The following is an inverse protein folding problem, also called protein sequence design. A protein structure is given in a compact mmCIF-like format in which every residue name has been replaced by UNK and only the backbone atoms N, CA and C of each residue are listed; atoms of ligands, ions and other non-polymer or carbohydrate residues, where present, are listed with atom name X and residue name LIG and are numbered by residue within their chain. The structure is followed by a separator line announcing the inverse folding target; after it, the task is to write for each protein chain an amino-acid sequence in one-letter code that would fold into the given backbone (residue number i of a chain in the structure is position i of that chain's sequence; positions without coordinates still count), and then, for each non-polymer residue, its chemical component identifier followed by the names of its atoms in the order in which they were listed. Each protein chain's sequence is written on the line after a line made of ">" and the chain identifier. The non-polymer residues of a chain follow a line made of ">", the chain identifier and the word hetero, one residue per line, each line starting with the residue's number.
data_IF_191774046916
#
_entry.id   IF_191774046916
#
_cell.length_a   1.000
_cell.length_b   1.000
_cell.length_c   1.000
_cell.angle_alpha   90.00
_cell.angle_beta   90.00
_cell.angle_gamma   90.00
#
_symmetry.space_group_name_H-M   'P 1'
#
loop_
_entity.id
_entity.type
_entity.pdbx_description
1 polymer ?
#
# COMPACT_ATOMS: atom_id res chain seq x y z
N UNK A 1 14.74 -8.29 18.13
CA UNK A 1 13.25 -8.58 18.13
C UNK A 1 12.89 -7.84 16.59
N UNK A 2 13.52 -6.66 16.06
CA UNK A 2 12.57 -6.17 14.71
C UNK A 2 13.29 -6.99 13.45
N UNK A 3 14.73 -7.64 13.55
CA UNK A 3 15.41 -8.58 12.51
C UNK A 3 14.27 -10.04 12.68
N UNK A 4 13.71 -10.38 13.35
CA UNK A 4 12.39 -11.45 13.31
C UNK A 4 11.52 -10.94 12.72
N UNK A 5 10.83 -10.27 12.12
CA UNK A 5 9.99 -9.72 11.70
C UNK A 5 9.98 -9.66 10.17
N UNK A 6 10.98 -9.74 9.58
CA UNK A 6 11.22 -9.84 8.42
C UNK A 6 11.61 -10.91 7.60
N UNK A 7 11.37 -12.59 8.45
CA UNK A 7 12.00 -13.63 8.46
C UNK A 7 10.78 -14.26 8.14
N UNK A 8 11.21 -15.87 7.55
CA UNK A 8 9.60 -16.69 7.40
C UNK A 8 9.15 -17.43 8.47
N UNK A 9 10.05 -17.39 9.28
CA UNK A 9 9.53 -17.86 11.19
C UNK A 9 8.98 -16.72 12.10
N UNK A 10 9.04 -15.31 11.17
CA UNK A 10 8.26 -14.39 11.75
C UNK A 10 6.86 -14.26 12.95
N UNK A 11 7.18 -14.08 14.24
CA UNK A 11 6.24 -14.54 14.85
C UNK A 11 5.13 -13.62 14.72
N UNK A 12 5.42 -12.49 13.63
CA UNK A 12 4.24 -11.27 14.06
C UNK A 12 3.44 -11.90 12.45
N UNK A 13 3.62 -12.35 11.58
CA UNK A 13 2.92 -12.61 10.37
C UNK A 13 1.48 -12.26 10.78
N UNK A 14 0.86 -12.92 11.65
CA UNK A 14 -0.93 -12.88 12.01
C UNK A 14 -1.04 -11.24 12.50
N UNK A 15 -0.41 -10.43 13.09
CA UNK A 15 -0.85 -9.59 13.26
C UNK A 15 -0.79 -8.61 11.37
N UNK A 16 0.92 -8.91 11.15
CA UNK A 16 0.52 -7.95 9.88
C UNK A 16 -0.55 -8.21 8.80
N UNK A 17 -1.04 -9.50 8.65
CA UNK A 17 -2.38 -9.74 8.02
C UNK A 17 -3.41 -8.85 8.29
N UNK A 18 -3.77 -8.89 9.76
CA UNK A 18 -4.37 -8.28 10.41
C UNK A 18 -4.52 -6.68 10.31
N UNK A 19 -3.48 -6.25 10.09
CA UNK A 19 -3.23 -4.77 9.79
C UNK A 19 -3.22 -4.37 8.36
N UNK A 20 -2.73 -5.34 8.00
CA UNK A 20 -3.08 -5.22 5.76
C UNK A 20 -4.54 -5.38 5.52
N UNK A 21 -5.48 -6.02 6.38
CA UNK A 21 -6.33 -6.11 5.95
C UNK A 21 -7.51 -4.93 6.32
N UNK A 22 -6.99 -4.29 7.81
CA UNK A 22 -7.14 -2.96 7.94
C UNK A 22 -6.74 -1.90 7.90
N UNK A 23 -5.80 -1.70 7.01
CA UNK A 23 -5.37 -1.27 6.17
C UNK A 23 -5.81 -0.44 4.73
N UNK A 24 -5.98 -2.01 4.16
CA UNK A 24 -7.27 -2.14 3.02
C UNK A 24 -8.44 -1.36 3.24
N UNK A 25 -9.15 -2.02 4.12
CA UNK A 25 -10.53 -1.11 4.85
C UNK A 25 -10.03 0.43 4.43
N UNK A 26 -9.06 0.66 5.57
CA UNK A 26 -8.51 2.26 5.77
C UNK A 26 -9.07 2.93 4.37
N UNK A 27 -7.82 2.25 3.76
CA UNK A 27 -8.11 2.69 1.52
C UNK A 27 -9.08 3.03 1.19
N UNK A 28 -10.25 1.86 1.19
CA UNK A 28 -11.06 2.66 0.71
C UNK A 28 -11.76 3.32 1.42
N UNK A 29 -12.02 3.72 2.98
CA UNK A 29 -12.73 4.70 3.52
C UNK A 29 -12.17 5.87 2.86
N UNK A 30 -10.90 6.22 3.09
CA UNK A 30 -10.45 7.07 2.31
C UNK A 30 -10.45 7.97 1.03
N UNK A 31 -10.21 6.82 0.02
CA UNK A 31 -10.46 7.20 -1.09
C UNK A 31 -12.14 6.97 -1.72
N UNK A 32 -12.98 6.63 -0.50
CA UNK A 32 -14.63 6.81 -1.06
C UNK A 32 -15.33 8.22 0.06
N UNK A 33 -14.61 8.94 0.58
CA UNK A 33 -15.02 10.08 1.30
C UNK A 33 -15.51 11.02 0.42
N UNK A 34 -16.66 11.19 0.27
CA UNK A 34 -17.41 12.64 -0.75
C UNK A 34 -16.09 13.48 -0.88
N UNK A 35 -16.39 14.12 -2.21
CA UNK A 35 -15.10 15.11 -2.55
C UNK A 35 -15.47 16.46 -2.03
N UNK A 36 -16.84 16.76 -1.40
CA UNK A 36 -17.45 18.04 -0.67
C UNK A 36 -17.12 18.12 1.02
N UNK A 37 -16.57 17.10 1.52
CA UNK A 37 -16.14 16.57 2.54
C UNK A 37 -14.67 16.63 2.28
N UNK A 38 -14.28 16.20 1.64
CA UNK A 38 -12.59 16.45 1.73
C UNK A 38 -11.65 18.01 2.32
N UNK A 39 -11.18 18.04 3.42
CA UNK A 39 -9.97 18.94 3.85
C UNK A 39 -9.84 19.60 2.93
N UNK A 40 -10.09 20.69 2.70
CA UNK A 40 -9.01 21.77 1.70
C UNK A 40 -7.63 21.82 2.22
N UNK A 41 -7.00 21.42 0.75
CA UNK A 41 -5.60 21.73 1.30
C UNK A 41 -4.70 22.58 0.69
N UNK A 42 -3.35 23.16 1.04
CA UNK A 42 -2.62 23.97 0.31
C UNK A 42 -1.31 23.45 -0.32
N UNK A 43 -1.32 21.74 0.13
CA UNK A 43 -0.24 21.23 -0.50
C UNK A 43 -0.80 20.57 -2.18
N UNK A 44 0.58 21.37 -2.63
CA UNK A 44 0.02 20.88 -3.99
C UNK A 44 0.28 19.52 -4.10
N UNK A 45 -0.82 18.54 -5.22
CA UNK A 45 -1.07 17.53 -5.28
C UNK A 45 -1.15 16.46 -4.01
N UNK A 46 -1.73 17.12 -3.09
CA UNK A 46 -1.97 16.29 -2.05
C UNK A 46 -2.71 15.23 -1.83
N UNK A 47 -3.57 15.06 -2.73
CA UNK A 47 -4.36 13.61 -2.54
C UNK A 47 -3.24 12.98 -3.55
N UNK A 48 -2.30 12.79 -4.19
CA UNK A 48 -1.30 12.07 -4.97
C UNK A 48 -0.43 11.52 -3.83
N UNK A 49 0.39 12.50 -2.93
CA UNK A 49 0.76 12.07 -1.87
C UNK A 49 0.26 10.76 -0.79
N UNK A 50 -1.24 11.41 -0.68
CA UNK A 50 -2.16 10.40 0.11
C UNK A 50 -2.15 8.84 -0.37
N UNK A 51 -2.35 8.74 -1.97
CA UNK A 51 -2.36 7.59 -2.32
C UNK A 51 -1.04 6.88 -2.50
N UNK A 52 0.00 7.60 -2.69
CA UNK A 52 1.68 7.05 -2.72
C UNK A 52 1.74 6.43 -1.13
N UNK A 53 1.42 7.50 -0.32
CA UNK A 53 1.63 6.64 1.01
C UNK A 53 1.04 5.69 1.73
N UNK A 54 -0.67 5.40 1.33
CA UNK A 54 -1.20 4.77 1.31
C UNK A 54 -0.94 3.51 0.86
N UNK A 55 -0.04 3.09 0.05
CA UNK A 55 -0.28 2.36 -0.85
C UNK A 55 1.11 1.86 -0.96
N UNK A 56 1.96 2.39 -0.56
CA UNK A 56 3.53 2.41 0.04
C UNK A 56 3.44 1.12 1.21
N UNK A 57 2.53 1.69 2.74
CA UNK A 57 2.43 0.82 3.56
C UNK A 57 1.55 -0.19 3.24
N UNK A 58 0.63 -0.36 2.53
CA UNK A 58 -0.21 -1.33 2.52
C UNK A 58 0.85 -2.59 1.80
N UNK A 59 1.34 -2.52 0.65
CA UNK A 59 2.36 -3.26 -0.30
C UNK A 59 3.89 -3.52 1.39
N UNK A 60 4.00 -3.30 1.91
CA UNK A 60 5.03 -3.32 2.84
C UNK A 60 4.00 -4.01 4.28
N UNK A 61 3.33 -3.73 4.31
CA UNK A 61 2.23 -4.51 5.53
C UNK A 61 2.13 -5.92 4.67
N UNK A 62 1.87 -6.28 3.12
CA UNK A 62 1.88 -7.43 2.78
C UNK A 62 2.83 -8.47 2.82
N UNK A 63 4.01 -7.66 1.86
CA UNK A 63 5.02 -8.15 2.71
C UNK A 63 5.63 -8.88 4.17
N UNK A 64 5.12 -7.98 4.85
CA UNK A 64 5.19 -8.41 6.34
C UNK A 64 4.20 -9.83 6.78
N UNK A 65 3.14 -10.09 6.52
CA UNK A 65 2.63 -10.89 6.52
C UNK A 65 2.49 -12.24 5.70
N UNK A 66 3.21 -12.01 4.62
CA UNK A 66 4.14 -13.76 4.09
C UNK A 66 5.02 -13.12 3.92
N UNK A 67 6.52 -12.80 4.62
CA UNK A 67 8.10 -12.38 4.40
C UNK A 67 8.92 -13.46 3.66
N UNK A 68 8.90 -12.94 2.09
CA UNK A 68 10.06 -13.26 1.66
C UNK A 68 10.90 -12.33 0.89
N UNK A 69 11.83 -12.69 0.36
CA UNK A 69 13.11 -12.15 -0.40
C UNK A 69 12.79 -12.65 -2.22
N UNK A 70 12.38 -14.00 -2.26
CA UNK A 70 11.94 -14.53 -3.73
C UNK A 70 11.80 -13.51 -4.82
N UNK A 71 12.32 -13.24 -5.77
CA UNK A 71 11.48 -12.19 -6.93
C UNK A 71 10.03 -12.10 -7.08
N UNK A 72 9.50 -13.33 -7.11
CA UNK A 72 8.57 -13.55 -7.57
C UNK A 72 7.46 -13.69 -6.28
N UNK A 73 7.67 -13.18 -4.81
CA UNK A 73 6.89 -12.80 -3.69
C UNK A 73 6.52 -11.39 -4.15
N UNK A 74 7.89 -10.75 -4.64
CA UNK A 74 7.78 -9.53 -4.35
C UNK A 74 7.30 -8.52 -5.37
N UNK A 75 7.51 -9.97 -6.80
CA UNK A 75 6.59 -9.06 -8.17
C UNK A 75 5.38 -9.46 -7.97
N UNK A 76 5.07 -10.60 -7.00
CA UNK A 76 3.27 -10.75 -6.34
C UNK A 76 2.86 -9.69 -5.61
N UNK A 77 3.89 -9.43 -4.69
CA UNK A 77 3.43 -8.14 -3.81
C UNK A 77 3.28 -6.82 -4.24
N UNK A 78 4.33 -6.16 -5.35
CA UNK A 78 3.79 -5.01 -6.34
C UNK A 78 2.44 -5.43 -7.32
N UNK A 79 2.16 -6.36 -7.77
CA UNK A 79 1.20 -6.44 -8.68
C UNK A 79 -0.11 -6.43 -8.25
N UNK A 80 -0.28 -6.96 -6.76
CA UNK A 80 -1.34 -6.81 -6.27
C UNK A 80 -1.44 -5.31 -5.45
N UNK A 81 -0.20 -4.52 -5.10
CA UNK A 81 -0.96 -3.09 -4.90
C UNK A 81 -1.28 -2.13 -5.99
N UNK A 82 -0.54 -2.87 -7.22
CA UNK A 82 -0.62 -2.14 -8.37
C UNK A 82 -2.34 -2.06 -8.78
N UNK A 83 -3.00 -3.40 -9.04
CA UNK A 83 -4.04 -4.30 -8.74
C UNK A 83 -4.91 -3.46 -8.34
N UNK A 84 -4.41 -3.21 -7.44
CA UNK A 84 -5.37 -2.68 -5.78
C UNK A 84 -5.74 -1.51 -6.21
N UNK A 85 -4.40 -0.81 -6.64
CA UNK A 85 -4.60 1.03 -7.07
C UNK A 85 -5.58 0.82 -8.29
N UNK A 86 -5.29 0.60 -9.06
CA UNK A 86 -6.06 0.38 -10.65
C UNK A 86 -7.84 0.45 -9.85
N UNK A 87 -7.80 -0.48 -9.30
CA UNK A 87 -9.24 -1.27 -8.91
C UNK A 87 -10.33 -0.05 -8.08
N UNK A 88 -9.42 0.50 -7.37
CA UNK A 88 -9.90 1.96 -6.46
C UNK A 88 -10.20 3.06 -7.70
N UNK A 89 -9.23 3.47 -8.48
CA UNK A 89 -9.62 4.71 -9.11
C UNK A 89 -10.90 3.73 -10.48
N UNK A 90 -11.22 2.88 -10.88
CA UNK A 90 -12.18 2.42 -11.43
C UNK A 90 -13.94 2.64 -10.95
N UNK A 91 -13.38 1.71 -9.20
CA UNK A 91 -14.62 2.33 -8.44
C UNK A 91 -14.83 3.66 -8.18
N UNK A 92 -13.49 4.82 -8.20
CA UNK A 92 -13.91 6.15 -8.54
C UNK A 92 -14.79 6.58 -9.07
N UNK A 93 -14.18 6.37 -10.12
CA UNK A 93 -14.98 6.68 -11.31
C UNK A 93 -16.59 6.65 -11.94
N UNK A 94 -17.00 4.94 -11.52
CA UNK A 94 -18.06 4.50 -11.52
C UNK A 94 -19.05 5.31 -10.03
N UNK A 95 -18.22 5.60 -9.00
CA UNK A 95 -18.90 6.37 -8.08
C UNK A 95 -18.89 7.89 -8.11
N UNK A 96 -18.99 8.35 -9.16
CA UNK A 96 -18.58 9.53 -9.64
C UNK A 96 -19.63 10.39 -8.85
N UNK A 97 -20.75 10.24 -8.73
CA UNK A 97 -21.27 11.16 -8.13
C UNK A 97 -21.43 11.26 -6.38
N UNK A 98 -20.04 10.64 -5.89
CA UNK A 98 -19.78 11.15 -4.48
C UNK A 98 -18.31 12.37 -4.65
N UNK A 99 -18.33 12.82 -6.17
CA UNK A 99 -18.01 14.13 -6.46
C UNK A 99 -16.11 13.16 -6.41
N UNK A 100 -16.11 12.15 -6.94
CA UNK A 100 -14.93 11.36 -6.83
C UNK A 100 -14.54 11.00 -8.62
N UNK A 101 -13.53 11.67 -8.99
CA UNK A 101 -12.66 11.20 -10.62
C UNK A 101 -12.19 10.40 -10.49
N UNK A 102 -12.28 9.50 -11.73
CA UNK A 102 -10.95 8.26 -11.35
C UNK A 102 -9.55 9.31 -12.15
N UNK A 103 -8.52 9.00 -11.93
CA UNK A 103 -7.20 9.74 -12.20
C UNK A 103 -6.09 8.93 -12.61
N UNK A 104 -5.53 8.67 -13.75
CA UNK A 104 -4.24 8.16 -14.25
C UNK A 104 -3.17 8.55 -13.75
N UNK A 105 -3.22 9.52 -12.77
CA UNK A 105 -2.15 10.25 -11.95
C UNK A 105 -2.46 9.18 -10.48
N UNK A 106 -3.23 9.38 -10.37
CA UNK A 106 -3.33 8.59 -8.98
C UNK A 106 -3.13 6.78 -8.57
N UNK A 107 -3.22 6.15 -9.97
CA UNK A 107 -2.75 5.43 -10.69
C UNK A 107 -1.15 5.50 -10.63
N UNK A 108 -0.46 6.20 -10.89
CA UNK A 108 0.98 6.45 -10.88
C UNK A 108 1.19 6.04 -9.31
N UNK A 109 0.26 7.23 -8.49
CA UNK A 109 1.20 7.63 -6.91
C UNK A 109 0.80 6.08 -6.59
N UNK A 110 -0.16 5.25 -6.41
CA UNK A 110 -0.53 3.84 -6.20
C UNK A 110 0.23 2.53 -6.38
N UNK A 111 0.92 3.10 -7.74
CA UNK A 111 1.99 1.80 -8.37
C UNK A 111 3.18 2.58 -7.89
N UNK A 112 3.93 3.27 -7.75
CA UNK A 112 4.70 4.14 -6.79
C UNK A 112 5.36 3.57 -5.64
N UNK A 113 3.73 4.19 -4.85
CA UNK A 113 3.95 3.84 -3.25
C UNK A 113 4.05 2.11 -3.19
N UNK A 114 3.62 1.33 -3.87
CA UNK A 114 3.18 -0.12 -4.16
C UNK A 114 4.84 -0.52 -4.33
N UNK A 115 5.30 -0.01 -5.22
CA UNK A 115 6.92 0.01 -5.72
C UNK A 115 7.75 0.19 -4.53
N UNK A 116 7.72 1.17 -3.60
CA UNK A 116 8.33 1.48 -2.70
C UNK A 116 8.57 0.87 -1.11
N UNK A 117 7.07 0.27 -1.06
CA UNK A 117 6.57 -0.48 0.35
C UNK A 117 7.22 -1.51 0.38
N UNK A 118 7.48 -2.45 -0.98
CA UNK A 118 8.16 -3.80 -1.19
C UNK A 118 9.56 -3.23 -1.17
N UNK A 119 10.20 -2.35 -1.44
CA UNK A 119 11.36 -1.56 -1.88
C UNK A 119 12.56 -2.01 -0.32
N UNK A 120 11.26 -0.94 0.48
CA UNK A 120 11.33 -1.34 1.96
C UNK A 120 11.60 -2.33 2.48
N UNK A 121 10.53 -3.29 2.75
CA UNK A 121 10.89 -4.61 2.88
C UNK A 121 11.72 -5.34 2.83
N UNK A 122 12.20 -5.13 1.07
CA UNK A 122 13.32 -5.54 0.86
C UNK A 122 14.60 -5.60 1.57
N UNK A 123 15.14 -4.29 1.64
CA UNK A 123 15.97 -3.72 2.48
C UNK A 123 15.99 -3.89 3.43
N UNK A 124 14.94 -3.95 4.26
CA UNK A 124 15.31 -4.35 6.15
C UNK A 124 14.99 -5.79 6.06
N UNK A 125 14.59 -6.29 5.36
CA UNK A 125 14.86 -7.84 5.09
C UNK A 125 15.72 -8.20 4.94
N UNK A 126 16.86 -7.90 4.33
CA UNK A 126 18.55 -8.21 3.66
C UNK A 126 19.22 -7.57 4.66
N UNK A 127 18.86 -6.36 5.10
CA UNK A 127 20.04 -6.58 6.56
C UNK A 127 19.53 -7.31 7.76
N UNK A 128 18.17 -7.37 8.00
CA UNK A 128 18.11 -8.46 8.89
C UNK A 128 19.14 -9.74 8.57
N UNK A 129 18.39 -10.25 7.87
CA UNK A 129 19.43 -11.26 7.13
C UNK A 129 21.05 -11.12 7.61
N UNK A 130 21.74 -10.47 6.92
CA UNK A 130 23.73 -10.07 7.52
C UNK A 130 23.41 -10.07 9.01
N UNK A 131 22.61 -9.80 9.65
CA UNK A 131 22.86 -9.65 11.38
C UNK A 131 22.08 -10.67 11.99
N UNK A 132 21.91 -11.44 11.55
CA UNK A 132 21.75 -12.93 12.26
C UNK A 132 22.83 -13.66 11.97
#
# INVERSE_FOLDING_TARGET
>A
MLNQAFTKASPYKKRARTYTIIWALLIFILCFIPGPDLPESNIPMADKWVHFVLFAVFTFLWMCAGPSQRLSSLLTALVVGCAFGWLVEELQGLLSFLGRNKSIQDIYADSIGSALGVLIFYILAWRAAKTA
#
